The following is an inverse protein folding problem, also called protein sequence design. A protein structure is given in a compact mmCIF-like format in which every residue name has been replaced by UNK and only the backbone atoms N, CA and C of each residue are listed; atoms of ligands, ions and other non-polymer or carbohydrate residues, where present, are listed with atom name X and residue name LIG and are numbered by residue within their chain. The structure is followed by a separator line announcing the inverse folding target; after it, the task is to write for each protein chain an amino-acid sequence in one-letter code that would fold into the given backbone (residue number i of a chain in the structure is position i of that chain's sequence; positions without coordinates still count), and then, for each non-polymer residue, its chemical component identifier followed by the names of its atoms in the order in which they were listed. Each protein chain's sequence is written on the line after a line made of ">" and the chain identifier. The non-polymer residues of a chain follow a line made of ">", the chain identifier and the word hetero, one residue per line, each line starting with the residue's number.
data_IF_474824300825
#
_entry.id   IF_474824300825
#
_cell.length_a   1.000
_cell.length_b   1.000
_cell.length_c   1.000
_cell.angle_alpha   90.00
_cell.angle_beta   90.00
_cell.angle_gamma   90.00
#
_symmetry.space_group_name_H-M   'P 1'
#
loop_
_entity.id
_entity.type
_entity.pdbx_description
1 polymer ?
#
# COMPACT_ATOMS: atom_id res chain seq x y z
N UNK A 1 -76.89 0.71 -23.83
CA UNK A 1 -75.53 1.97 -23.74
C UNK A 1 -74.70 0.44 -22.95
N UNK A 2 -73.80 1.33 -23.85
CA UNK A 2 -72.55 0.22 -23.40
C UNK A 2 -71.87 0.49 -22.35
N UNK A 3 -71.37 -0.15 -21.16
CA UNK A 3 -70.51 0.27 -20.05
C UNK A 3 -69.38 -0.37 -20.61
N UNK A 4 -68.93 -1.07 -21.30
CA UNK A 4 -68.06 -2.00 -21.84
C UNK A 4 -66.31 -1.15 -21.76
N UNK A 5 -66.31 -0.02 -21.80
CA UNK A 5 -65.01 0.63 -22.13
C UNK A 5 -64.17 1.36 -21.26
N UNK A 6 -64.63 1.25 -20.08
CA UNK A 6 -63.66 1.86 -19.13
C UNK A 6 -63.14 1.16 -18.33
N UNK A 7 -63.29 -0.11 -18.41
CA UNK A 7 -62.38 -1.13 -17.07
C UNK A 7 -60.95 -1.63 -17.83
N UNK A 8 -60.99 -1.40 -19.02
CA UNK A 8 -59.80 -1.80 -19.90
C UNK A 8 -59.06 -0.93 -19.87
N UNK A 9 -59.25 0.53 -19.98
CA UNK A 9 -58.36 1.57 -20.34
C UNK A 9 -57.39 1.60 -18.97
N UNK A 10 -58.23 1.28 -17.38
CA UNK A 10 -57.50 1.83 -16.91
C UNK A 10 -56.52 0.77 -16.21
N UNK A 11 -56.98 -0.91 -16.30
CA UNK A 11 -55.63 -1.91 -16.39
C UNK A 11 -54.40 -1.85 -17.10
N UNK A 12 -54.30 -1.03 -18.14
CA UNK A 12 -53.27 -0.55 -19.43
C UNK A 12 -51.87 0.11 -18.64
N UNK A 13 -52.99 1.57 -18.06
CA UNK A 13 -52.39 2.38 -17.11
C UNK A 13 -51.50 2.17 -16.22
N UNK A 14 -51.98 0.93 -15.57
CA UNK A 14 -51.48 0.25 -13.96
C UNK A 14 -50.26 -0.56 -14.54
N UNK A 15 -50.55 -1.44 -15.87
CA UNK A 15 -49.12 -2.18 -16.53
C UNK A 15 -48.61 -1.12 -16.45
N UNK A 16 -48.58 -0.15 -17.15
CA UNK A 16 -47.01 0.56 -17.72
C UNK A 16 -46.28 1.12 -16.97
N UNK A 17 -47.15 1.30 -15.66
CA UNK A 17 -46.62 2.52 -14.22
C UNK A 17 -45.98 1.30 -13.46
N UNK A 18 -46.28 0.08 -13.40
CA UNK A 18 -45.28 -1.07 -13.07
C UNK A 18 -44.61 -1.35 -13.31
N UNK A 19 -44.53 -1.56 -14.54
CA UNK A 19 -43.36 -1.90 -15.63
C UNK A 19 -42.10 -0.55 -15.52
N UNK A 20 -42.70 0.07 -15.40
CA UNK A 20 -41.69 1.33 -15.18
C UNK A 20 -41.16 1.28 -14.43
N UNK A 21 -41.71 1.25 -13.22
CA UNK A 21 -41.12 1.45 -12.04
C UNK A 21 -40.77 0.63 -11.25
N UNK A 22 -40.64 -1.22 -12.29
CA UNK A 22 -39.53 -1.93 -11.92
C UNK A 22 -38.52 -1.78 -12.56
N UNK A 23 -38.30 -1.51 -13.93
CA UNK A 23 -37.35 -0.95 -14.79
C UNK A 23 -36.01 -0.39 -13.65
N UNK A 24 -36.58 1.04 -13.42
CA UNK A 24 -36.26 1.96 -12.39
C UNK A 24 -35.33 1.03 -11.22
N UNK A 25 -36.06 0.22 -10.94
CA UNK A 25 -35.17 -0.50 -9.15
C UNK A 25 -34.01 -1.13 -9.41
N UNK A 26 -33.97 -1.01 -10.66
CA UNK A 26 -32.92 -2.14 -11.37
C UNK A 26 -31.48 -1.85 -11.26
N UNK A 27 -31.09 -0.40 -11.44
CA UNK A 27 -30.28 0.05 -11.92
C UNK A 27 -29.02 0.97 -10.76
N UNK A 28 -29.32 0.61 -9.40
CA UNK A 28 -28.49 0.63 -8.72
C UNK A 28 -26.98 -0.09 -8.33
N UNK A 29 -26.31 -0.04 -9.59
CA UNK A 29 -24.70 -0.91 -9.39
C UNK A 29 -24.13 -0.35 -7.86
N UNK A 30 -24.46 -0.65 -7.04
CA UNK A 30 -22.93 -0.07 -6.00
C UNK A 30 -21.84 0.13 -6.64
N UNK A 31 -21.67 1.66 -5.90
CA UNK A 31 -20.23 2.59 -6.44
C UNK A 31 -19.55 1.96 -5.71
N UNK A 32 -18.70 1.26 -6.54
CA UNK A 32 -17.33 0.16 -6.03
C UNK A 32 -17.15 1.45 -5.43
N UNK A 33 -16.75 1.74 -3.92
CA UNK A 33 -15.77 2.46 -3.26
C UNK A 33 -14.76 1.79 -3.79
N UNK A 34 -13.62 3.36 -4.09
CA UNK A 34 -11.96 3.41 -4.44
C UNK A 34 -11.14 2.97 -3.47
N UNK A 35 -10.80 1.89 -3.46
CA UNK A 35 -9.61 1.43 -2.55
C UNK A 35 -8.71 2.23 -1.79
N UNK A 36 -8.66 1.82 -0.93
CA UNK A 36 -8.37 2.55 0.33
C UNK A 36 -7.17 1.86 0.85
N UNK A 37 -5.49 2.69 1.37
CA UNK A 37 -4.61 2.07 1.84
C UNK A 37 -4.81 1.22 2.34
N UNK A 38 -5.34 0.77 3.36
CA UNK A 38 -5.87 0.22 4.63
C UNK A 38 -6.15 -1.66 4.15
N UNK A 39 -7.39 -1.23 3.66
CA UNK A 39 -7.86 -2.62 3.03
C UNK A 39 -6.71 -3.06 1.86
N UNK A 40 -5.91 -2.48 1.54
CA UNK A 40 -5.04 -3.30 0.75
C UNK A 40 -3.76 -3.50 1.38
N UNK A 41 -3.57 -2.64 2.22
CA UNK A 41 -2.21 -2.96 3.24
C UNK A 41 -2.36 -4.29 4.17
N UNK A 42 -3.75 -4.74 4.66
CA UNK A 42 -4.07 -6.02 5.01
C UNK A 42 -3.85 -6.75 3.90
N UNK A 43 -4.63 -6.88 2.87
CA UNK A 43 -4.69 -8.03 2.23
C UNK A 43 -2.99 -8.45 1.71
N UNK A 44 -1.99 -7.30 1.16
CA UNK A 44 -1.30 -7.82 1.12
C UNK A 44 -0.16 -8.48 2.22
N UNK A 45 -0.25 -7.70 3.74
CA UNK A 45 0.14 -8.14 4.44
C UNK A 45 -0.12 -9.42 5.76
N UNK A 46 -1.29 -9.39 5.37
CA UNK A 46 -2.16 -10.33 6.64
C UNK A 46 -1.81 -9.50 7.60
N UNK A 47 -1.59 -8.25 7.96
CA UNK A 47 -1.82 -7.64 9.45
C UNK A 47 -3.21 -7.22 9.06
N UNK A 48 -4.36 -7.41 10.26
CA UNK A 48 -5.53 -7.34 10.51
C UNK A 48 -5.32 -6.74 10.91
N UNK A 49 -4.96 -5.06 11.27
CA UNK A 49 -5.29 -3.98 11.89
C UNK A 49 -6.57 -3.03 10.94
N UNK A 50 -7.48 -2.23 11.55
CA UNK A 50 -8.66 -1.49 10.65
C UNK A 50 -8.89 -0.12 10.92
N UNK A 51 -9.45 0.84 10.68
CA UNK A 51 -9.49 2.30 10.53
C UNK A 51 -8.64 3.18 9.88
N UNK A 52 -8.41 4.30 10.61
CA UNK A 52 -7.35 5.10 9.58
C UNK A 52 -5.54 4.82 9.98
N UNK A 53 -5.16 4.86 8.77
CA UNK A 53 -3.74 4.33 8.68
C UNK A 53 -2.77 5.28 9.74
N UNK A 54 -3.15 6.23 10.27
CA UNK A 54 -2.21 7.07 11.08
C UNK A 54 -2.26 6.38 12.69
N UNK A 55 -3.84 5.43 12.51
CA UNK A 55 -3.75 5.00 14.00
C UNK A 55 -3.12 3.52 14.16
N UNK A 56 -2.79 3.11 12.91
CA UNK A 56 -1.99 1.62 13.19
C UNK A 56 -1.10 1.55 13.71
N UNK A 57 0.15 2.60 13.89
CA UNK A 57 1.27 2.46 14.62
C UNK A 57 0.65 1.92 16.20
N UNK A 58 -0.18 2.61 16.55
CA UNK A 58 -0.55 2.58 18.15
C UNK A 58 -1.44 1.36 18.18
N UNK A 59 -2.66 0.73 17.79
CA UNK A 59 -3.19 -0.41 17.53
C UNK A 59 -2.10 -1.63 17.20
N UNK A 60 -0.76 -1.18 16.97
CA UNK A 60 0.36 -3.03 16.36
C UNK A 60 0.50 -2.86 18.12
N UNK A 61 0.50 -2.25 18.71
CA UNK A 61 1.53 -2.58 20.58
C UNK A 61 0.39 -3.48 20.96
N UNK A 62 1.78 -4.54 21.29
CA UNK A 62 0.84 -5.65 21.85
C UNK A 62 0.46 -6.54 21.40
N UNK A 63 -0.05 -6.50 19.93
CA UNK A 63 -0.11 -7.23 18.79
C UNK A 63 0.53 -7.60 17.67
N UNK A 64 1.66 -6.42 17.10
CA UNK A 64 2.38 -7.31 16.36
C UNK A 64 3.17 -6.70 16.36
N UNK A 65 4.89 -7.29 16.26
CA UNK A 65 6.43 -6.72 16.25
C UNK A 65 6.12 -5.52 15.73
N UNK A 66 7.18 -4.51 16.18
CA UNK A 66 7.49 -2.71 15.26
C UNK A 66 9.01 -2.94 15.27
N UNK A 67 9.03 -1.89 14.49
CA UNK A 67 10.73 -1.02 14.05
C UNK A 67 11.26 -0.30 13.62
N UNK A 68 12.33 0.63 13.51
CA UNK A 68 12.52 1.11 12.84
C UNK A 68 13.12 0.97 11.04
N UNK A 69 13.31 -0.80 11.06
CA UNK A 69 14.10 -0.95 10.10
C UNK A 69 12.99 -1.66 8.65
N UNK A 70 12.80 -1.47 7.42
CA UNK A 70 12.11 -2.15 6.80
C UNK A 70 12.50 -3.68 6.60
N UNK A 71 11.47 -4.17 6.00
CA UNK A 71 11.45 -5.61 6.24
C UNK A 71 10.50 -6.07 5.05
N UNK A 72 10.58 -7.35 3.92
CA UNK A 72 9.31 -7.21 3.21
C UNK A 72 8.45 -7.99 3.72
N UNK A 73 7.47 -7.67 3.05
CA UNK A 73 6.18 -7.76 4.18
C UNK A 73 5.48 -7.22 5.38
N UNK A 74 6.62 -6.58 5.62
CA UNK A 74 6.00 -4.94 6.77
C UNK A 74 5.65 -4.30 6.35
N UNK A 75 4.82 -3.54 7.15
CA UNK A 75 3.84 -2.15 6.93
C UNK A 75 4.72 -1.01 7.14
N UNK A 76 5.22 -0.35 6.16
CA UNK A 76 5.36 1.16 6.55
C UNK A 76 4.28 1.97 7.10
N UNK A 77 4.36 2.66 7.39
CA UNK A 77 3.00 3.46 8.78
C UNK A 77 3.39 4.91 8.80
N UNK A 78 3.29 5.76 7.43
CA UNK A 78 3.30 7.18 7.68
C UNK A 78 2.28 7.55 8.62
N UNK A 79 2.73 9.52 9.47
CA UNK A 79 2.74 9.58 10.28
C UNK A 79 1.56 10.71 9.39
N UNK A 80 0.44 10.90 9.93
CA UNK A 80 -0.90 12.20 9.53
C UNK A 80 0.15 13.43 9.32
N UNK A 81 -0.09 14.29 8.23
CA UNK A 81 0.42 15.38 8.43
C UNK A 81 -0.70 16.49 7.64
N UNK A 82 -0.70 18.25 7.26
CA UNK A 82 -1.39 18.44 6.76
C UNK A 82 -2.06 18.03 5.85
N UNK A 83 -1.01 17.67 4.92
CA UNK A 83 -1.33 17.23 3.63
C UNK A 83 -2.16 15.64 3.70
N UNK A 84 -1.89 15.16 4.91
CA UNK A 84 -2.28 13.65 4.63
C UNK A 84 -3.10 13.46 5.99
N UNK A 85 -4.46 13.89 6.38
CA UNK A 85 -4.47 14.03 8.24
C UNK A 85 -4.74 12.75 8.47
N UNK A 86 -4.71 11.51 7.67
CA UNK A 86 -5.47 10.38 8.08
C UNK A 86 -4.32 9.36 7.83
N UNK A 87 -2.79 9.87 7.66
CA UNK A 87 -1.75 9.24 7.50
C UNK A 87 -2.03 8.23 6.14
N UNK A 88 -0.65 6.74 6.26
CA UNK A 88 -0.63 6.15 4.67
C UNK A 88 -0.25 4.91 5.73
N UNK A 89 -0.59 3.95 4.81
CA UNK A 89 0.22 2.81 5.14
C UNK A 89 0.51 2.14 3.97
N UNK A 90 1.83 1.37 3.70
CA UNK A 90 2.15 0.83 2.64
C UNK A 90 2.96 -0.37 2.76
N UNK A 91 2.69 -1.73 1.94
CA UNK A 91 3.79 -2.81 2.67
C UNK A 91 5.08 -2.80 1.73
N UNK A 92 6.16 -3.33 2.26
CA UNK A 92 7.92 -3.16 1.69
C UNK A 92 7.47 -4.56 0.64
N UNK A 93 7.49 -4.34 -0.40
CA UNK A 93 8.07 -5.30 -1.30
C UNK A 93 9.07 -5.95 -1.93
N UNK A 94 10.28 -5.25 -1.69
CA UNK A 94 11.35 -5.42 -2.03
C UNK A 94 12.04 -4.29 -1.70
N UNK A 95 13.30 -4.95 -0.84
CA UNK A 95 14.63 -3.62 -0.43
C UNK A 95 15.77 -3.80 -1.52
N UNK A 96 16.05 -2.75 -2.00
CA UNK A 96 16.98 -2.49 -2.81
C UNK A 96 18.24 -2.26 -2.27
N UNK A 97 18.53 -1.38 -1.43
CA UNK A 97 19.70 -1.04 -0.69
C UNK A 97 18.94 -0.53 0.89
N UNK A 98 19.99 0.10 1.85
CA UNK A 98 19.92 0.32 2.98
C UNK A 98 19.16 1.74 2.91
N UNK A 99 18.51 2.63 1.71
CA UNK A 99 17.88 3.92 1.59
C UNK A 99 16.77 3.76 0.76
N UNK A 100 16.65 2.14 -0.08
CA UNK A 100 15.12 2.29 -0.66
C UNK A 100 14.85 1.08 -0.88
N UNK A 101 14.13 1.08 -0.94
CA UNK A 101 12.63 -0.07 -0.82
C UNK A 101 11.58 0.21 -1.82
N UNK A 102 10.97 -0.63 -2.42
CA UNK A 102 9.55 -0.83 -3.29
C UNK A 102 8.63 -0.95 -2.18
N UNK A 103 7.88 -0.56 -2.66
CA UNK A 103 6.46 -0.55 -1.63
C UNK A 103 4.92 -0.99 -2.72
N UNK A 104 4.19 -1.57 -2.43
CA UNK A 104 3.10 -1.78 -3.25
C UNK A 104 1.71 -1.20 -1.49
N UNK A 105 1.54 -0.09 -2.38
CA UNK A 105 0.15 0.56 -2.02
C UNK A 105 -1.37 0.97 -2.89
N UNK A 106 -2.08 1.44 -2.03
CA UNK A 106 -3.30 1.95 -3.31
C UNK A 106 -3.60 3.17 -2.64
N UNK A 107 -4.66 3.83 -3.55
CA UNK A 107 -5.02 5.45 -3.11
C UNK A 107 -3.81 6.47 -2.49
N UNK A 108 -2.63 6.40 -3.04
CA UNK A 108 -1.39 7.46 -3.05
C UNK A 108 -1.53 8.29 -3.98
N UNK A 109 -1.30 8.30 -4.93
CA UNK A 109 -1.40 8.53 -6.38
C UNK A 109 -2.50 9.27 -7.31
N UNK A 110 -3.60 8.59 -6.48
CA UNK A 110 -5.25 8.81 -6.59
C UNK A 110 -6.28 8.02 -6.39
N UNK A 111 -7.37 8.36 -6.37
CA UNK A 111 -8.05 7.55 -5.72
C UNK A 111 -8.05 6.18 -6.21
N UNK A 112 -7.98 4.93 -5.24
CA UNK A 112 -8.35 3.78 -5.71
C UNK A 112 -7.44 3.23 -6.67
N UNK A 113 -6.25 4.43 -6.74
CA UNK A 113 -4.73 3.93 -8.02
C UNK A 113 -4.76 2.79 -6.88
N UNK A 114 -4.28 1.52 -7.31
CA UNK A 114 -2.87 0.33 -7.19
C UNK A 114 -1.42 0.83 -7.50
N UNK A 115 -0.67 1.01 -6.49
CA UNK A 115 0.97 1.18 -7.07
C UNK A 115 1.35 -0.32 -6.70
N UNK A 116 2.06 -0.92 -7.47
CA UNK A 116 3.30 -1.85 -7.09
C UNK A 116 4.43 -1.61 -7.61
N UNK A 117 5.55 -1.81 -6.60
CA UNK A 117 6.89 -1.62 -6.55
C UNK A 117 7.41 0.07 -7.15
N UNK A 118 6.40 0.68 -6.20
CA UNK A 118 6.42 2.43 -6.31
C UNK A 118 7.65 2.98 -5.13
N UNK A 119 8.71 3.11 -5.93
CA UNK A 119 10.06 3.46 -4.96
C UNK A 119 9.99 4.41 -3.83
N UNK A 120 10.70 3.78 -2.27
CA UNK A 120 10.26 4.91 -1.78
C UNK A 120 12.29 4.81 -0.79
N UNK A 121 12.23 5.85 -0.63
CA UNK A 121 14.00 6.93 -0.41
C UNK A 121 13.65 7.19 0.97
N UNK A 122 14.90 6.63 2.18
CA UNK A 122 14.83 7.16 3.05
C UNK A 122 15.66 8.64 2.61
N UNK A 123 15.11 9.94 3.54
CA UNK A 123 15.82 11.03 3.57
C UNK A 123 15.66 11.56 4.83
N UNK A 124 16.08 10.41 5.25
CA UNK A 124 16.11 10.75 7.12
C UNK A 124 17.72 11.13 7.28
N UNK A 125 17.99 11.99 8.08
CA UNK A 125 19.51 12.38 8.51
C UNK A 125 20.42 11.52 8.39
N UNK A 126 19.65 10.57 9.50
CA UNK A 126 20.73 9.45 10.06
C UNK A 126 20.05 8.16 9.23
N UNK A 127 19.63 7.69 8.52
CA UNK A 127 19.31 6.75 7.80
C UNK A 127 18.65 5.83 8.26
N UNK A 128 17.74 6.61 9.27
CA UNK A 128 17.18 5.42 10.78
C UNK A 128 15.29 5.70 9.82
N UNK A 129 15.06 5.76 8.49
CA UNK A 129 13.13 5.77 7.98
C UNK A 129 12.61 6.38 8.86
N UNK A 130 13.26 7.35 9.30
CA UNK A 130 12.21 8.31 10.18
C UNK A 130 11.31 9.98 9.28
N UNK A 131 12.37 9.58 7.67
CA UNK A 131 11.24 10.71 6.75
C UNK A 131 11.83 9.79 5.34
N UNK A 132 10.93 9.82 4.45
CA UNK A 132 10.66 9.36 3.26
C UNK A 132 10.15 10.29 2.41
N UNK A 133 10.92 9.78 1.33
CA UNK A 133 10.38 10.59 -0.32
C UNK A 133 9.38 9.31 -1.05
N UNK A 134 8.33 9.26 -1.51
CA UNK A 134 7.60 8.09 -2.26
C UNK A 134 7.43 8.32 -3.80
N UNK A 135 7.60 7.57 -4.97
CA UNK A 135 7.12 6.91 -6.08
C UNK A 135 5.73 7.91 -5.77
N UNK A 136 5.52 9.22 -7.15
CA UNK A 136 4.13 9.96 -6.92
C UNK A 136 3.98 9.89 -8.59
N UNK A 137 3.10 8.90 -8.78
CA UNK A 137 3.06 8.48 -10.32
C UNK A 137 2.17 9.91 -11.31
N UNK A 138 1.79 10.94 -10.59
CA UNK A 138 1.21 12.27 -11.43
C UNK A 138 2.38 13.12 -11.79
N UNK A 139 3.72 12.76 -11.25
CA UNK A 139 4.87 13.60 -11.09
C UNK A 139 5.57 12.71 -11.99
N UNK A 140 5.65 11.54 -12.53
CA UNK A 140 6.65 10.05 -13.00
C UNK A 140 8.07 10.34 -11.81
N UNK A 141 8.10 10.45 -10.70
CA UNK A 141 8.94 10.88 -9.76
C UNK A 141 8.84 10.45 -8.34
N UNK A 142 9.99 10.43 -7.85
CA UNK A 142 9.88 10.38 -6.24
C UNK A 142 9.24 12.29 -5.74
N UNK A 143 8.03 11.84 -5.18
CA UNK A 143 7.26 13.11 -5.01
C UNK A 143 8.39 14.00 -3.67
N UNK A 144 8.50 15.56 -4.02
CA UNK A 144 9.24 16.45 -3.43
C UNK A 144 9.18 16.34 -2.23
N UNK A 145 7.85 16.21 -1.28
CA UNK A 145 7.60 16.07 -0.01
C UNK A 145 8.47 14.65 0.80
N UNK A 146 8.96 15.36 1.53
CA UNK A 146 9.27 14.18 3.13
C UNK A 146 8.24 14.01 3.33
N UNK A 147 7.77 12.79 4.00
CA UNK A 147 7.00 12.24 4.61
C UNK A 147 7.31 11.71 6.16
N UNK A 148 6.72 12.34 7.35
CA UNK A 148 7.14 11.53 8.74
C UNK A 148 6.78 9.56 8.60
N UNK A 149 7.54 8.91 9.01
CA UNK A 149 6.83 7.64 9.17
C UNK A 149 7.46 7.17 10.85
N UNK A 150 6.52 6.65 10.85
CA UNK A 150 6.74 6.09 12.89
C UNK A 150 7.28 4.66 12.79
N UNK A 151 7.63 4.13 11.54
CA UNK A 151 8.30 2.80 11.69
C UNK A 151 7.17 1.89 10.62
N UNK A 152 8.26 0.57 10.98
CA UNK A 152 7.30 -0.28 10.10
C UNK A 152 6.49 -1.71 11.38
N UNK A 153 5.16 -1.86 10.72
CA UNK A 153 4.67 -3.32 11.71
C UNK A 153 5.22 -4.50 10.83
N UNK A 154 5.84 -5.65 11.65
CA UNK A 154 6.24 -6.56 11.40
C UNK A 154 4.50 -7.98 11.61
N UNK A 155 4.05 -8.92 10.68
CA UNK A 155 3.49 -9.76 10.84
C UNK A 155 3.83 -10.51 11.49
N UNK A 156 4.63 -10.69 12.84
CA UNK A 156 4.74 -10.93 13.51
C UNK A 156 4.36 -10.35 15.10
N UNK A 157 4.55 -11.95 16.29
CA UNK A 157 4.36 -11.01 17.48
C UNK A 157 4.95 -11.15 18.22
N UNK A 158 4.66 -9.64 19.04
CA UNK A 158 6.21 -8.79 19.82
C UNK A 158 7.13 -10.02 20.13
N UNK A 159 8.06 -9.95 20.41
CA UNK A 159 9.14 -10.89 20.67
C UNK A 159 9.67 -12.13 19.93
N UNK A 160 8.77 -12.19 19.20
CA UNK A 160 9.69 -13.32 17.98
C UNK A 160 9.99 -12.86 17.02
N UNK A 161 10.52 -11.64 17.19
CA UNK A 161 11.53 -10.92 15.97
C UNK A 161 12.78 -11.51 15.20
N UNK A 162 12.39 -12.35 14.20
CA UNK A 162 13.32 -13.27 13.62
C UNK A 162 14.51 -11.95 13.06
N UNK A 163 15.76 -12.03 13.34
CA UNK A 163 16.95 -11.18 13.05
C UNK A 163 16.85 -11.20 11.56
N UNK A 164 16.64 -9.42 11.14
CA UNK A 164 16.77 -9.52 9.96
C UNK A 164 17.95 -10.16 9.04
N UNK A 165 17.44 -10.71 8.35
CA UNK A 165 18.37 -11.73 7.04
C UNK A 165 19.36 -10.67 6.63
N UNK A 166 20.69 -11.04 7.42
CA UNK A 166 21.87 -10.77 6.52
C UNK A 166 21.94 -10.86 5.50
N UNK A 167 21.66 -10.59 4.61
CA UNK A 167 22.36 -10.40 3.32
C UNK A 167 23.98 -10.92 3.26
N UNK A 168 24.37 -12.03 3.21
CA UNK A 168 25.66 -11.96 3.14
C UNK A 168 26.44 -10.90 1.95
N UNK A 169 27.45 -10.07 3.16
CA UNK A 169 28.00 -9.09 2.03
C UNK A 169 28.88 -9.90 1.13
N UNK A 170 28.98 -9.88 0.00
CA UNK A 170 30.00 -10.55 -0.81
C UNK A 170 30.94 -9.95 -0.18
N UNK A 171 31.90 -10.11 0.67
CA UNK A 171 33.06 -9.25 0.38
C UNK A 171 33.81 -9.43 -1.24
N UNK A 172 34.13 -9.28 -1.97
CA UNK A 172 35.03 -8.77 -2.98
C UNK A 172 36.64 -8.99 -2.24
N UNK A 173 36.96 -9.80 -1.68
CA UNK A 173 38.20 -9.94 -1.57
C UNK A 173 39.15 -9.31 -2.65
N UNK A 174 39.91 -8.71 -2.11
CA UNK A 174 40.63 -7.67 -2.70
C UNK A 174 42.15 -8.89 -3.61
N UNK A 175 41.72 -9.16 -4.66
CA UNK A 175 42.22 -10.19 -5.40
C UNK A 175 43.92 -8.87 -5.54
N UNK A 176 44.91 -9.64 -4.41
CA UNK A 176 46.31 -9.07 -5.01
C UNK A 176 46.52 -8.98 -6.52
N UNK A 177 47.26 -8.11 -6.95
CA UNK A 177 47.98 -8.32 -8.19
C UNK A 177 49.05 -9.11 -8.30
N UNK A 178 49.46 -9.68 -7.41
CA UNK A 178 51.25 -10.16 -7.33
C UNK A 178 50.95 -11.35 -7.68
N UNK A 179 49.94 -12.22 -8.59
CA UNK A 179 50.16 -13.97 -8.61
C UNK A 179 50.34 -13.86 -10.59
N UNK A 180 50.98 -13.14 -10.91
CA UNK A 180 51.15 -13.23 -12.63
C UNK A 180 52.83 -12.84 -12.80
N UNK A 181 53.76 -13.53 -12.16
CA UNK A 181 55.22 -13.08 -13.00
C UNK A 181 55.02 -14.91 -13.42
N UNK A 182 55.32 -14.87 -15.01
CA UNK A 182 55.39 -16.59 -15.55
C UNK A 182 56.78 -16.57 -15.42
N UNK A 183 57.79 -17.57 -14.36
CA UNK A 183 58.57 -18.30 -14.68
C UNK A 183 59.66 -17.95 -15.68
N UNK A 184 60.70 -17.48 -16.22
CA UNK A 184 61.19 -17.40 -17.51
C UNK A 184 61.86 -18.99 -18.00
N UNK A 185 61.69 -19.11 -19.07
CA UNK A 185 62.36 -20.05 -19.82
C UNK A 185 64.05 -19.88 -20.03
N UNK A 186 65.21 -20.83 -19.21
CA UNK A 186 66.34 -20.88 -19.98
C UNK A 186 66.51 -22.03 -20.80
#
# INVERSE_FOLDING_TARGET
>A
MPISNFVTRSRRSIQRFVLGALLAAGLSAPAAAALQCVPYARAQSGIEIRGNAGTWWAQAEGRYARGAEPRVGAVMVLQPTRAMPIGHVAMVAEIIDDRNVYLNHANWSGPGRIERRALAQDVSPNGDWSMVRVWYARQGSLGIRANPVFGFIYNETPGEVAPAAVTPRISIATISPEALIPAGAN
#
